data_IF_812176744273
#
_entry.id   IF_812176744273
#
_cell.length_a   1.000
_cell.length_b   1.000
_cell.length_c   1.000
_cell.angle_alpha   90.00
_cell.angle_beta   90.00
_cell.angle_gamma   90.00
#
_symmetry.space_group_name_H-M   'P 1'
#
loop_
_entity.id
_entity.type
_entity.pdbx_description
1 polymer ?
#
# COMPACT_ATOMS: atom_id res chain seq x y z
N UNK A 1 12.71 11.28 -11.96
CA UNK A 1 11.70 11.29 -11.26
C UNK A 1 12.18 10.77 -9.74
N UNK A 2 11.99 11.70 -8.72
CA UNK A 2 12.14 10.75 -7.75
C UNK A 2 11.25 9.54 -7.24
N UNK A 3 12.13 8.64 -6.68
CA UNK A 3 11.43 7.37 -6.37
C UNK A 3 9.95 7.57 -5.48
N UNK A 4 10.54 8.77 -4.66
CA UNK A 4 9.71 9.13 -3.59
C UNK A 4 7.82 9.21 -4.70
N UNK A 5 8.14 10.19 -5.77
CA UNK A 5 6.81 9.94 -5.89
C UNK A 5 5.91 8.62 -6.30
N UNK A 6 6.48 7.54 -6.70
CA UNK A 6 5.83 6.20 -6.90
C UNK A 6 5.14 6.07 -4.99
N UNK A 7 5.45 6.69 -4.42
CA UNK A 7 5.19 6.35 -2.67
C UNK A 7 3.67 7.38 -2.83
N UNK A 8 3.58 7.97 -3.63
CA UNK A 8 1.59 8.94 -3.52
C UNK A 8 0.85 8.09 -3.68
N UNK A 9 0.50 7.04 -4.35
CA UNK A 9 -0.44 6.05 -4.43
C UNK A 9 -0.38 5.04 -3.12
N UNK A 10 0.70 4.84 -3.06
CA UNK A 10 0.40 4.09 -1.74
C UNK A 10 0.20 4.98 -0.20
N UNK A 11 0.58 6.35 -0.27
CA UNK A 11 -0.11 7.38 0.67
C UNK A 11 -1.66 7.26 0.42
N UNK A 12 -2.05 7.19 -0.79
CA UNK A 12 -3.75 7.61 -1.09
C UNK A 12 -4.44 6.39 -0.78
N UNK A 13 -3.48 5.17 -0.89
CA UNK A 13 -4.46 3.73 -0.53
C UNK A 13 -4.67 3.91 0.99
N UNK A 14 -3.20 4.13 1.90
CA UNK A 14 -3.60 4.58 3.28
C UNK A 14 -4.51 5.50 4.07
N UNK A 15 -4.82 6.30 3.57
CA UNK A 15 -5.55 7.46 3.77
C UNK A 15 -6.89 7.04 3.63
N UNK A 16 -7.33 6.29 2.50
CA UNK A 16 -8.54 5.92 1.69
C UNK A 16 -9.10 4.55 2.64
N UNK A 17 -8.00 3.60 3.09
CA UNK A 17 -7.82 2.39 4.17
C UNK A 17 -8.17 3.02 5.02
N UNK A 18 -7.88 4.30 5.90
CA UNK A 18 -8.27 4.65 7.38
C UNK A 18 -9.46 5.28 7.65
N UNK A 19 -10.14 6.07 6.21
CA UNK A 19 -11.65 6.79 6.34
C UNK A 19 -12.45 5.39 6.15
N UNK A 20 -12.02 4.44 4.99
CA UNK A 20 -13.17 2.97 5.17
C UNK A 20 -12.97 2.30 6.25
N UNK A 21 -12.04 1.70 6.81
CA UNK A 21 -11.76 1.15 8.23
C UNK A 21 -12.67 1.83 9.28
N UNK A 22 -12.23 3.19 9.56
CA UNK A 22 -12.91 3.62 10.69
C UNK A 22 -14.24 4.11 10.33
N UNK A 23 -15.39 4.17 8.95
CA UNK A 23 -16.20 4.29 8.54
C UNK A 23 -16.91 2.75 8.76
N UNK A 24 -15.97 1.31 8.60
CA UNK A 24 -16.56 0.22 8.72
C UNK A 24 -17.12 -0.42 10.28
N UNK A 25 -15.83 0.45 10.95
CA UNK A 25 -16.34 0.11 12.78
C UNK A 25 -16.90 1.20 13.13
N UNK A 26 -17.41 2.42 13.03
CA UNK A 26 -18.07 3.70 13.38
C UNK A 26 -19.57 2.58 13.24
N UNK A 27 -19.51 2.23 12.11
CA UNK A 27 -20.96 1.88 11.35
C UNK A 27 -21.64 0.38 12.07
N UNK A 28 -20.51 -0.58 12.32
CA UNK A 28 -20.54 -1.77 13.05
C UNK A 28 -21.00 -0.82 14.57
N UNK A 29 -20.55 -0.54 15.46
CA UNK A 29 -21.32 0.02 16.40
C UNK A 29 -21.89 1.08 16.56
N UNK A 30 -22.23 1.63 15.94
CA UNK A 30 -23.49 2.50 15.90
C UNK A 30 -24.42 1.96 15.17
N UNK A 31 -24.64 1.00 14.40
CA UNK A 31 -26.03 0.53 13.54
C UNK A 31 -26.35 -1.28 13.21
N UNK A 32 -25.11 -1.49 13.82
CA UNK A 32 -24.88 -2.69 13.27
C UNK A 32 -25.88 -3.76 14.59
N UNK A 33 -27.01 -4.11 14.11
CA UNK A 33 -27.83 -5.25 14.60
C UNK A 33 -27.21 -6.48 14.58
N UNK A 34 -25.61 -6.69 14.87
CA UNK A 34 -24.51 -7.68 14.31
C UNK A 34 -24.40 -8.56 15.56
N UNK A 35 -24.20 -9.83 15.11
CA UNK A 35 -24.03 -10.73 16.15
C UNK A 35 -22.53 -10.83 16.81
N UNK A 36 -22.14 -10.98 17.50
CA UNK A 36 -20.42 -11.02 18.24
C UNK A 36 -19.49 -11.69 17.55
N UNK A 37 -20.03 -12.28 16.51
CA UNK A 37 -18.96 -12.65 15.59
C UNK A 37 -18.62 -11.99 14.28
N UNK A 38 -19.39 -10.98 13.89
CA UNK A 38 -19.05 -10.07 12.88
C UNK A 38 -18.54 -9.10 13.74
N UNK A 39 -18.11 -8.36 14.61
CA UNK A 39 -17.53 -7.22 15.60
C UNK A 39 -15.72 -7.99 15.88
N UNK A 40 -16.40 -9.24 16.19
CA UNK A 40 -14.61 -9.88 16.29
C UNK A 40 -13.95 -10.17 14.69
N UNK A 41 -14.79 -10.46 13.41
CA UNK A 41 -14.18 -10.61 12.34
C UNK A 41 -14.01 -9.28 11.41
N UNK A 42 -14.57 -8.16 11.66
CA UNK A 42 -14.58 -7.04 11.21
C UNK A 42 -13.50 -6.18 11.91
N UNK A 43 -13.55 -6.20 12.94
CA UNK A 43 -12.34 -5.48 14.43
C UNK A 43 -10.92 -6.29 13.97
N UNK A 44 -10.96 -7.43 14.36
CA UNK A 44 -9.84 -8.19 13.61
C UNK A 44 -9.42 -8.23 12.17
N UNK A 45 -10.15 -8.13 11.06
CA UNK A 45 -9.48 -7.37 9.55
C UNK A 45 -8.72 -6.03 10.03
N UNK A 46 -9.74 -5.21 10.21
CA UNK A 46 -9.40 -3.47 10.83
C UNK A 46 -7.74 -3.18 11.11
N UNK A 47 -7.71 -4.50 12.82
CA UNK A 47 -6.77 -4.30 13.34
C UNK A 47 -5.20 -4.90 13.05
N UNK A 48 -5.72 -6.28 12.25
CA UNK A 48 -4.46 -6.85 11.54
C UNK A 48 -4.04 -6.22 10.57
N UNK A 49 -5.07 -5.71 9.40
CA UNK A 49 -4.50 -4.71 8.31
C UNK A 49 -3.53 -3.36 8.73
N UNK A 50 -3.90 -2.87 9.60
CA UNK A 50 -3.53 -1.65 10.32
C UNK A 50 -2.10 -2.06 10.47
N UNK A 51 -1.64 -2.74 11.53
CA UNK A 51 -0.87 -3.59 12.06
C UNK A 51 0.15 -3.62 10.92
N UNK A 52 -0.07 -4.08 9.45
CA UNK A 52 0.56 -4.55 8.41
C UNK A 52 0.97 -3.42 7.88
N UNK A 53 0.26 -2.70 7.54
CA UNK A 53 0.45 -1.13 7.10
C UNK A 53 1.35 -0.35 7.44
N UNK A 54 1.27 -0.39 9.27
CA UNK A 54 2.22 0.24 10.08
C UNK A 54 3.59 -0.45 10.16
N UNK A 55 4.06 -1.51 9.88
CA UNK A 55 5.02 -2.73 9.67
C UNK A 55 5.77 -2.04 8.38
N UNK A 56 4.85 -2.20 7.44
CA UNK A 56 5.20 -1.67 6.00
C UNK A 56 5.47 -0.04 5.74
N UNK A 57 5.00 1.04 6.36
CA UNK A 57 5.37 2.58 6.62
C UNK A 57 7.02 2.43 7.54
N UNK A 58 6.83 1.99 8.56
CA UNK A 58 8.13 1.89 9.32
C UNK A 58 9.12 1.12 8.65
N UNK A 59 9.44 0.17 7.70
CA UNK A 59 10.16 -0.44 6.65
C UNK A 59 10.49 0.39 5.40
N UNK A 60 9.33 1.21 4.84
CA UNK A 60 9.58 2.13 4.00
C UNK A 60 10.44 3.64 4.31
N UNK A 61 10.22 3.65 5.36
CA UNK A 61 10.55 5.19 6.38
C UNK A 61 11.62 4.91 6.57
N UNK A 62 12.57 3.68 6.49
CA UNK A 62 14.23 3.94 6.45
C UNK A 62 15.12 3.73 5.50
N UNK A 63 14.30 4.09 4.28
CA UNK A 63 15.27 3.86 3.43
C UNK A 63 15.35 5.66 3.09
N UNK A 64 16.55 5.84 2.65
CA UNK A 64 16.77 7.11 1.68
C UNK A 64 15.98 7.18 0.14
N UNK A 65 15.09 7.82 -0.15
CA UNK A 65 14.28 7.99 -0.80
C UNK A 65 14.54 9.19 -2.36
N UNK A 66 15.83 9.90 -1.65
CA UNK A 66 16.31 10.80 -2.13
C UNK A 66 17.28 10.45 -3.22
N UNK A 67 18.15 9.12 -3.09
CA UNK A 67 19.14 8.54 -4.05
C UNK A 67 18.52 7.67 -5.11
N UNK A 68 19.68 8.29 -6.07
CA UNK A 68 18.81 7.55 -7.36
C UNK A 68 19.19 5.57 -6.97
N UNK A 69 18.10 5.25 -7.40
CA UNK A 69 18.48 3.74 -6.76
C UNK A 69 18.60 2.93 -8.49
N UNK A 70 19.28 2.18 -8.38
CA UNK A 70 20.39 1.42 -10.07
C UNK A 70 19.07 0.53 -10.22
N UNK A 71 18.57 0.34 -11.14
CA UNK A 71 17.27 -0.35 -11.80
C UNK A 71 18.13 -1.54 -12.70
N UNK A 72 19.63 -2.07 -12.45
CA UNK A 72 20.25 -2.93 -13.21
C UNK A 72 19.58 -4.23 -13.32
N UNK A 73 19.05 -4.33 -12.45
CA UNK A 73 18.08 -5.16 -12.26
C UNK A 73 16.95 -5.92 -13.25
N UNK A 74 16.72 -4.62 -13.88
CA UNK A 74 15.84 -4.53 -15.07
C UNK A 74 16.59 -4.67 -16.53
N UNK A 75 17.58 -5.37 -16.65
CA UNK A 75 18.19 -5.96 -17.42
C UNK A 75 17.19 -6.36 -18.52
N UNK A 76 16.17 -5.59 -19.18
CA UNK A 76 15.56 -5.42 -20.64
C UNK A 76 16.97 -5.70 -21.73
N UNK A 77 16.50 -6.50 -22.88
CA UNK A 77 17.24 -6.98 -23.42
C UNK A 77 17.37 -5.31 -24.21
N UNK A 78 18.75 -4.79 -24.54
CA UNK A 78 18.85 -3.30 -25.04
C UNK A 78 18.61 -3.61 -26.32
N UNK A 79 18.22 -2.76 -26.83
CA UNK A 79 17.20 -2.50 -28.30
C UNK A 79 17.98 -2.79 -29.70
N UNK A 80 19.34 -3.80 -29.50
CA UNK A 80 19.77 -4.29 -30.76
C UNK A 80 19.10 -5.08 -31.34
N UNK A 81 18.12 -5.74 -30.82
CA UNK A 81 17.63 -6.76 -31.43
C UNK A 81 16.29 -6.72 -33.02
N UNK A 82 16.19 -4.95 -33.15
CA UNK A 82 15.68 -4.62 -34.23
C UNK A 82 16.54 -4.67 -35.26
N UNK A 83 16.85 -5.17 -36.47
CA UNK A 83 17.30 -4.87 -37.30
C UNK A 83 16.92 -3.74 -38.60
N UNK A 84 17.94 -2.82 -38.33
CA UNK A 84 17.19 -1.83 -38.95
C UNK A 84 16.87 -1.71 -40.52
N UNK A 85 15.23 -1.56 -40.79
CA UNK A 85 14.87 -2.03 -42.16
C UNK A 85 15.71 -0.68 -42.90
N UNK A 86 16.31 -1.49 -44.40
CA UNK A 86 16.63 -1.22 -44.80
C UNK A 86 15.62 -0.62 -46.27
#
# INVERSE_FOLDING_TARGET
MPVAVLLLPYLLFLLLYAVYGGFVLYHLTRFGIAGKGLYLTAGGFVIGTTILLLVSAVGLGSFDWSVPMSVDFLNLPSTSAFPSAL
#
